data_IF_942511571013
#
_entry.id   IF_942511571013
#
_cell.length_a   1.000
_cell.length_b   1.000
_cell.length_c   1.000
_cell.angle_alpha   90.00
_cell.angle_beta   90.00
_cell.angle_gamma   90.00
#
_symmetry.space_group_name_H-M   'P 1'
#
loop_
_entity.id
_entity.type
_entity.pdbx_description
1 polymer ?
#
# COMPACT_ATOMS: atom_id res chain seq x y z
N UNK A 1 -12.24 -11.17 -21.25
CA UNK A 1 -11.53 -10.18 -20.20
C UNK A 1 -10.82 -10.79 -18.63
N UNK A 2 -11.42 -12.34 -18.21
CA UNK A 2 -10.28 -13.16 -16.99
C UNK A 2 -8.40 -13.09 -17.68
N UNK A 3 -8.74 -13.19 -18.89
CA UNK A 3 -6.95 -13.92 -19.51
C UNK A 3 -5.78 -12.68 -18.99
N UNK A 4 -6.37 -11.52 -18.90
CA UNK A 4 -5.93 -10.39 -18.39
C UNK A 4 -5.35 -10.07 -16.79
N UNK A 5 -6.36 -10.01 -15.84
CA UNK A 5 -6.43 -10.32 -14.82
C UNK A 5 -4.90 -10.85 -14.52
N UNK A 6 -5.43 -12.80 -14.89
CA UNK A 6 -4.07 -13.47 -14.21
C UNK A 6 -2.56 -13.02 -14.77
N UNK A 7 -2.65 -12.37 -16.10
CA UNK A 7 -1.07 -12.08 -16.09
C UNK A 7 -0.41 -10.59 -15.31
N UNK A 8 -1.50 -10.04 -14.58
CA UNK A 8 -0.90 -8.74 -13.70
C UNK A 8 -0.64 -9.41 -12.45
N UNK A 9 -1.20 -10.18 -11.80
CA UNK A 9 -0.73 -11.17 -10.12
C UNK A 9 0.38 -10.94 -10.00
N UNK A 10 1.33 -11.92 -10.73
CA UNK A 10 2.26 -11.90 -11.47
C UNK A 10 3.75 -10.57 -11.05
N UNK A 11 2.82 -9.37 -10.89
CA UNK A 11 3.57 -7.82 -11.28
C UNK A 11 3.98 -7.71 -9.67
N UNK A 12 2.97 -8.20 -8.69
CA UNK A 12 3.19 -7.44 -7.37
C UNK A 12 4.05 -8.41 -6.30
N UNK A 13 4.53 -7.82 -5.65
CA UNK A 13 5.37 -7.84 -4.74
C UNK A 13 4.90 -8.00 -2.88
N UNK A 14 5.14 -9.48 -2.52
CA UNK A 14 4.65 -9.66 -1.24
C UNK A 14 5.75 -9.88 -0.49
N UNK A 15 5.40 -9.43 0.83
CA UNK A 15 6.48 -9.50 2.22
C UNK A 15 6.10 -10.18 3.02
N UNK A 16 6.74 -11.78 3.40
CA UNK A 16 6.21 -12.24 4.45
C UNK A 16 7.20 -12.57 5.54
N UNK A 17 6.71 -12.26 7.02
CA UNK A 17 7.39 -12.37 7.62
C UNK A 17 6.91 -12.84 8.81
N UNK A 18 7.83 -13.52 9.29
CA UNK A 18 7.36 -14.90 10.71
C UNK A 18 8.70 -15.13 10.84
N UNK A 19 9.38 -15.50 11.89
CA UNK A 19 9.90 -15.93 13.03
C UNK A 19 10.30 -17.56 12.59
N UNK A 20 9.28 -18.14 12.40
CA UNK A 20 8.69 -19.81 12.08
C UNK A 20 9.11 -19.97 10.55
N UNK A 21 10.28 -21.01 10.64
CA UNK A 21 10.30 -21.49 9.12
C UNK A 21 9.05 -22.35 8.80
N UNK A 22 8.32 -23.16 9.15
CA UNK A 22 7.36 -24.17 8.65
C UNK A 22 6.46 -22.93 8.42
N UNK A 23 5.73 -21.94 9.15
CA UNK A 23 4.75 -20.90 8.27
C UNK A 23 5.25 -20.09 7.20
N UNK A 24 6.28 -20.14 6.75
CA UNK A 24 7.05 -19.44 5.81
C UNK A 24 7.32 -19.92 4.38
N UNK A 25 7.23 -21.51 4.65
CA UNK A 25 7.55 -22.51 4.09
C UNK A 25 6.10 -22.64 3.11
N UNK A 26 4.95 -22.60 4.35
CA UNK A 26 3.02 -22.66 4.07
C UNK A 26 3.06 -21.20 2.97
N UNK A 27 3.56 -20.37 3.58
CA UNK A 27 3.04 -18.75 2.90
C UNK A 27 3.78 -18.91 1.59
N UNK A 28 4.83 -19.52 1.43
CA UNK A 28 5.54 -18.89 0.27
C UNK A 28 5.00 -20.42 -1.17
N UNK A 29 4.48 -21.43 -0.44
CA UNK A 29 3.95 -22.32 -1.01
C UNK A 29 2.67 -21.73 -1.71
N UNK A 30 1.72 -21.64 -1.08
CA UNK A 30 0.28 -20.75 -1.37
C UNK A 30 0.60 -19.23 -1.94
N UNK A 31 1.51 -18.72 -2.27
CA UNK A 31 1.59 -17.50 -2.44
C UNK A 31 2.28 -17.10 -3.90
N UNK A 32 3.66 -18.15 -4.17
CA UNK A 32 4.29 -17.55 -5.20
C UNK A 32 3.92 -18.12 -6.51
N UNK A 33 3.22 -19.24 -6.49
CA UNK A 33 2.45 -19.65 -7.86
C UNK A 33 1.77 -17.95 -8.52
N UNK A 34 1.26 -17.08 -7.32
CA UNK A 34 0.47 -15.76 -7.75
C UNK A 34 1.37 -14.84 -7.81
N UNK A 35 2.26 -14.59 -7.00
CA UNK A 35 2.66 -13.24 -6.65
C UNK A 35 4.88 -13.73 -6.67
N UNK A 36 5.50 -12.27 -6.24
CA UNK A 36 6.75 -12.30 -6.13
C UNK A 36 6.69 -12.40 -4.68
N UNK A 37 7.32 -12.69 -3.85
CA UNK A 37 7.46 -13.23 -2.22
C UNK A 37 8.86 -13.31 -1.85
N UNK A 38 9.07 -12.25 -1.22
CA UNK A 38 10.04 -11.99 -0.39
C UNK A 38 9.80 -12.62 0.84
N UNK A 39 10.88 -12.23 1.97
CA UNK A 39 10.75 -13.65 3.59
C UNK A 39 11.92 -12.97 4.59
N UNK A 40 11.27 -12.42 5.54
CA UNK A 40 11.95 -11.48 6.63
C UNK A 40 11.66 -12.59 7.94
N UNK A 41 12.63 -13.22 8.33
CA UNK A 41 12.35 -13.93 9.81
C UNK A 41 12.72 -13.59 10.76
N UNK A 42 12.42 -12.08 10.99
CA UNK A 42 12.68 -10.76 12.10
C UNK A 42 12.11 -9.51 11.40
N UNK A 43 11.57 -8.98 12.19
CA UNK A 43 10.82 -7.50 12.43
C UNK A 43 11.93 -6.64 11.96
N UNK A 44 13.56 -6.38 11.96
CA UNK A 44 14.06 -5.90 11.96
C UNK A 44 14.53 -5.98 10.30
N UNK A 45 15.50 -7.47 9.71
CA UNK A 45 14.93 -7.53 8.80
C UNK A 45 13.80 -6.98 7.71
N UNK A 46 12.49 -6.90 8.22
CA UNK A 46 11.02 -7.07 7.50
C UNK A 46 11.59 -5.11 7.11
N UNK A 47 11.63 -4.83 8.13
CA UNK A 47 12.08 -3.01 7.70
C UNK A 47 13.04 -2.48 6.99
N UNK A 48 13.68 -3.54 6.96
CA UNK A 48 14.99 -3.15 5.89
C UNK A 48 14.37 -3.38 4.14
N UNK A 49 13.82 -4.88 4.26
CA UNK A 49 13.55 -4.86 3.22
C UNK A 49 12.82 -4.07 2.52
N UNK A 50 11.51 -4.06 3.42
CA UNK A 50 10.83 -2.58 2.98
C UNK A 50 11.33 -1.39 2.48
N UNK A 51 12.13 -0.81 3.45
CA UNK A 51 12.70 0.09 2.47
C UNK A 51 13.40 0.40 1.02
N UNK A 52 13.81 -1.31 1.06
CA UNK A 52 14.77 -1.60 -0.28
C UNK A 52 13.90 -1.41 -1.63
N UNK A 53 12.72 -2.53 -1.50
CA UNK A 53 11.87 -3.51 -1.94
C UNK A 53 10.35 -2.64 -1.76
N UNK A 54 9.94 -1.79 -1.58
CA UNK A 54 8.62 -1.33 -0.98
C UNK A 54 7.47 -2.26 -1.43
N UNK A 55 6.95 -3.41 -0.78
CA UNK A 55 6.09 -4.31 -1.22
C UNK A 55 4.99 -3.87 -1.20
N UNK A 56 4.26 -4.44 -2.37
CA UNK A 56 2.97 -4.18 -2.26
C UNK A 56 1.33 -4.89 -0.89
N UNK A 57 2.14 -5.43 -0.44
CA UNK A 57 1.74 -5.83 0.75
C UNK A 57 2.38 -6.64 1.26
N UNK A 58 2.24 -6.71 2.91
CA UNK A 58 2.77 -7.32 4.04
C UNK A 58 2.47 -8.35 4.78
N UNK A 59 2.08 -9.58 4.86
CA UNK A 59 1.82 -10.75 6.17
C UNK A 59 3.16 -10.47 6.86
N UNK A 60 2.18 -10.34 8.54
CA UNK A 60 3.03 -10.21 9.61
C UNK A 60 3.01 -10.69 10.50
N UNK A 61 3.57 -11.44 11.21
CA UNK A 61 3.81 -12.04 12.77
C UNK A 61 3.69 -11.01 13.81
N UNK A 62 2.54 -11.00 14.63
CA UNK A 62 2.54 -10.31 15.69
C UNK A 62 3.71 -10.96 16.94
N UNK A 63 3.83 -12.22 16.79
CA UNK A 63 4.80 -12.67 18.18
C UNK A 63 5.67 -13.41 17.56
N UNK A 64 6.99 -11.83 17.44
CA UNK A 64 8.29 -12.43 17.35
C UNK A 64 9.45 -12.29 18.40
N UNK A 65 10.76 -12.83 17.92
CA UNK A 65 11.78 -12.00 19.08
C UNK A 65 12.09 -10.92 18.43
N UNK A 66 12.18 -10.16 19.49
CA UNK A 66 12.46 -8.67 19.31
C UNK A 66 11.86 -7.52 18.75
N UNK A 67 11.23 -7.52 17.76
CA UNK A 67 10.52 -6.64 17.28
C UNK A 67 9.42 -7.41 17.11
N UNK A 68 8.24 -7.31 18.12
CA UNK A 68 7.00 -7.93 17.38
C UNK A 68 6.44 -7.39 16.27
N UNK A 69 5.25 -8.04 15.62
CA UNK A 69 4.81 -6.93 14.74
C UNK A 69 3.69 -5.90 14.85
N UNK A 70 3.87 -6.17 15.99
CA UNK A 70 2.96 -4.25 16.19
C UNK A 70 4.04 -2.85 16.19
N UNK A 71 5.73 -3.17 16.80
CA UNK A 71 6.56 -2.46 16.46
C UNK A 71 7.03 -2.45 14.93
N UNK A 72 7.01 -3.30 14.33
CA UNK A 72 6.58 -3.23 12.79
C UNK A 72 5.92 -2.50 11.89
N UNK A 73 4.82 -2.51 12.04
CA UNK A 73 3.57 -1.94 11.92
C UNK A 73 3.88 -0.36 11.99
N UNK A 74 4.60 -0.22 13.24
CA UNK A 74 4.04 1.09 13.86
C UNK A 74 5.04 2.42 13.04
N UNK A 75 6.41 1.34 12.79
CA UNK A 75 7.73 2.03 12.28
C UNK A 75 7.45 1.73 10.61
N UNK A 76 6.57 1.26 10.19
CA UNK A 76 5.88 1.35 8.56
C UNK A 76 5.06 2.23 8.35
N UNK A 77 3.83 2.83 9.52
CA UNK A 77 3.27 3.41 9.60
C UNK A 77 3.52 4.95 9.61
N UNK A 78 4.81 4.84 10.25
CA UNK A 78 5.83 6.46 10.49
C UNK A 78 6.42 6.70 9.12
N UNK A 79 6.87 6.19 8.77
CA UNK A 79 7.58 6.07 7.64
C UNK A 79 6.51 6.51 5.98
N UNK A 80 6.51 7.90 5.39
CA UNK A 80 5.88 8.26 4.51
C UNK A 80 5.87 7.78 3.04
N UNK A 81 7.32 6.77 2.84
CA UNK A 81 7.37 5.94 1.76
C UNK A 81 6.78 4.69 1.86
N UNK A 82 6.42 4.23 2.82
CA UNK A 82 5.75 2.64 3.30
C UNK A 82 4.20 2.70 4.26
N UNK A 83 4.00 4.03 4.41
CA UNK A 83 2.59 4.08 5.78
C UNK A 83 1.25 4.02 4.38
N UNK A 84 1.40 3.59 3.20
CA UNK A 84 0.45 3.27 2.57
C UNK A 84 -0.04 1.64 1.94
N UNK A 85 1.19 1.00 2.26
CA UNK A 85 1.52 0.04 2.15
C UNK A 85 0.37 -1.35 2.97
N UNK A 86 -0.63 -1.90 2.38
CA UNK A 86 -1.37 -3.09 3.56
C UNK A 86 -0.65 -3.79 4.48
N UNK A 87 -0.81 -3.62 5.21
CA UNK A 87 -0.46 -4.74 6.00
C UNK A 87 -1.29 -6.17 6.65
N UNK A 88 -1.76 -7.12 6.63
CA UNK A 88 -2.06 -8.08 7.22
C UNK A 88 -1.58 -8.18 8.20
N UNK A 89 -2.02 -8.92 9.62
CA UNK A 89 -1.42 -9.57 10.70
C UNK A 89 -1.59 -11.30 10.42
N UNK A 90 -0.58 -11.89 10.37
CA UNK A 90 -0.69 -13.57 10.50
C UNK A 90 -0.35 -14.25 12.29
N UNK A 91 -1.34 -14.46 12.69
CA UNK A 91 -1.15 -14.42 14.26
C UNK A 91 -2.06 -15.51 14.65
N UNK A 92 -1.17 -16.24 15.82
CA UNK A 92 -2.20 -17.66 16.33
C UNK A 92 -3.23 -17.11 17.89
N UNK A 93 -2.93 -15.56 17.73
CA UNK A 93 -3.74 -14.54 18.64
C UNK A 93 -5.16 -14.46 18.32
N UNK A 94 -6.31 -15.21 18.82
CA UNK A 94 -7.00 -14.89 18.64
C UNK A 94 -7.98 -14.12 19.41
N UNK A 95 -7.64 -13.16 20.20
CA UNK A 95 -8.20 -12.40 21.01
C UNK A 95 -8.54 -10.98 20.84
N UNK A 96 -9.51 -10.83 20.97
CA UNK A 96 -10.14 -9.68 20.41
C UNK A 96 -9.43 -8.27 20.54
N UNK A 97 -8.26 -8.49 22.00
CA UNK A 97 -7.97 -6.95 22.28
C UNK A 97 -6.70 -7.16 21.69
N UNK A 98 -6.01 -8.17 21.06
CA UNK A 98 -4.88 -7.91 20.02
C UNK A 98 -5.67 -7.77 18.53
N UNK A 99 -6.38 -7.90 18.12
CA UNK A 99 -7.37 -7.56 16.78
C UNK A 99 -7.21 -5.98 16.36
N UNK A 100 -8.16 -5.44 17.97
CA UNK A 100 -8.43 -4.12 17.94
C UNK A 100 -7.13 -3.40 17.58
N UNK A 101 -6.18 -3.42 18.82
CA UNK A 101 -4.72 -2.92 18.85
C UNK A 101 -4.25 -2.74 17.55
N UNK A 102 -4.29 -4.13 16.73
CA UNK A 102 -3.88 -3.97 14.86
C UNK A 102 -4.20 -3.10 13.90
N UNK A 103 -5.69 -3.28 14.37
CA UNK A 103 -6.42 -2.39 13.90
C UNK A 103 -6.42 -0.95 13.75
N UNK A 104 -6.23 -0.57 15.45
CA UNK A 104 -6.15 0.81 15.54
C UNK A 104 -4.53 1.25 15.18
N UNK A 105 -3.42 0.40 15.04
CA UNK A 105 -2.55 0.53 14.15
C UNK A 105 -2.09 0.68 12.79
N UNK A 106 -3.44 0.23 12.06
CA UNK A 106 -3.13 0.34 10.72
C UNK A 106 -3.83 -1.02 9.82
N UNK A 107 -3.31 -2.09 10.71
CA UNK A 107 -3.63 -3.13 9.95
C UNK A 107 -5.06 -2.96 9.11
N UNK A 108 -4.68 -3.93 7.68
CA UNK A 108 -5.88 -3.85 7.17
C UNK A 108 -7.18 -4.88 7.13
N UNK A 109 -5.89 -5.96 7.87
CA UNK A 109 -7.25 -7.38 8.10
C UNK A 109 -6.51 -8.05 9.07
N UNK A 110 -7.06 -9.38 9.07
CA UNK A 110 -6.14 -10.53 10.37
C UNK A 110 -6.34 -11.76 9.52
N UNK A 111 -5.41 -12.46 10.02
CA UNK A 111 -5.45 -14.41 9.18
C UNK A 111 -5.41 -15.06 10.49
N UNK A 112 -5.86 -15.78 11.23
CA UNK A 112 -5.33 -16.24 12.11
C UNK A 112 -4.95 -17.70 11.75
N UNK A 113 -4.06 -18.36 12.30
CA UNK A 113 -3.20 -19.48 12.46
C UNK A 113 -4.04 -20.43 13.11
N UNK A 114 -4.11 -21.86 12.46
CA UNK A 114 -3.11 -22.33 10.95
C UNK A 114 -3.60 -22.07 10.26
N UNK A 115 -2.99 -21.69 9.08
CA UNK A 115 -3.21 -21.07 7.60
C UNK A 115 -4.00 -21.95 7.17
N UNK A 116 -4.52 -21.24 6.62
CA UNK A 116 -6.11 -21.62 5.74
C UNK A 116 -5.09 -21.33 4.12
N UNK A 117 -4.68 -22.04 3.46
CA UNK A 117 -4.03 -21.85 1.79
C UNK A 117 -5.37 -20.50 1.08
N UNK A 118 -6.83 -21.73 1.05
CA UNK A 118 -8.08 -20.43 0.17
C UNK A 118 -8.02 -19.16 0.92
N UNK A 119 -8.29 -18.90 2.87
CA UNK A 119 -8.48 -17.98 3.09
C UNK A 119 -6.86 -16.69 2.72
N UNK A 120 -5.81 -17.44 3.06
CA UNK A 120 -4.57 -16.19 2.48
C UNK A 120 -4.55 -15.70 1.31
N UNK A 121 -5.29 -16.79 0.75
CA UNK A 121 -5.27 -16.37 -1.57
C UNK A 121 -6.16 -15.39 -0.95
N UNK A 122 -7.83 -15.12 -0.71
CA UNK A 122 -9.20 -14.58 -0.54
C UNK A 122 -8.26 -13.09 -0.23
N UNK A 123 -7.84 -13.09 0.78
CA UNK A 123 -7.21 -12.16 1.38
C UNK A 123 -6.51 -11.25 1.38
N UNK A 124 -5.51 -11.56 0.29
CA UNK A 124 -4.23 -11.24 0.06
C UNK A 124 -5.16 -10.39 -1.14
N UNK A 125 -5.38 -11.24 -2.21
CA UNK A 125 -6.19 -10.66 -3.37
C UNK A 125 -6.61 -9.22 -3.32
N UNK A 126 -8.23 -9.85 -2.11
CA UNK A 126 -9.11 -8.70 -1.57
C UNK A 126 -7.95 -7.37 -1.47
N UNK A 127 -7.02 -7.08 -0.76
CA UNK A 127 -6.02 -5.87 -0.26
C UNK A 127 -5.40 -5.73 -1.54
N UNK A 128 -4.66 -6.44 -2.35
CA UNK A 128 -4.13 -5.94 -3.09
C UNK A 128 -4.88 -5.47 -3.86
N UNK A 129 -6.19 -5.61 -4.62
CA UNK A 129 -7.02 -4.96 -5.40
C UNK A 129 -7.72 -3.74 -4.93
N UNK A 130 -7.59 -3.49 -3.72
CA UNK A 130 -8.20 -2.20 -3.28
C UNK A 130 -6.93 -1.23 -3.02
N UNK A 131 -5.72 -1.69 -2.75
CA UNK A 131 -4.80 -0.93 -2.53
C UNK A 131 -4.28 -0.15 -4.17
N UNK A 132 -3.88 -1.20 -5.25
CA UNK A 132 -4.43 -0.65 -6.56
C UNK A 132 -4.95 -0.17 -6.68
N UNK A 133 -5.90 0.34 -7.20
CA UNK A 133 -7.69 0.84 -6.92
C UNK A 133 -7.23 2.27 -6.77
N UNK A 134 -7.23 2.40 -5.29
CA UNK A 134 -6.74 3.21 -4.45
C UNK A 134 -5.39 4.51 -5.19
N UNK A 135 -4.63 3.20 -5.26
CA UNK A 135 -3.35 4.59 -5.80
C UNK A 135 -3.97 4.82 -6.91
N UNK A 136 -4.81 4.23 -7.96
CA UNK A 136 -5.03 4.75 -9.38
C UNK A 136 -5.66 5.67 -9.20
N UNK A 137 -6.65 5.95 -8.32
CA UNK A 137 -7.80 6.94 -8.05
C UNK A 137 -6.79 8.09 -7.82
N UNK A 138 -5.94 8.35 -7.06
CA UNK A 138 -5.64 9.12 -6.68
C UNK A 138 -4.28 9.72 -7.31
N UNK A 139 -3.75 9.09 -8.44
CA UNK A 139 -3.20 9.56 -9.75
C UNK A 139 -4.01 10.31 -10.58
N UNK A 140 -5.24 9.58 -10.57
CA UNK A 140 -6.34 10.29 -11.56
C UNK A 140 -6.24 12.00 -10.87
N UNK A 141 -6.95 11.68 -9.80
CA UNK A 141 -7.12 13.41 -8.74
C UNK A 141 -6.19 14.02 -9.31
N UNK A 142 -4.66 13.93 -8.90
CA UNK A 142 -3.77 14.25 -8.86
C UNK A 142 -3.45 15.09 -10.24
N UNK A 143 -4.37 14.31 -11.54
CA UNK A 143 -3.75 14.67 -12.91
C UNK A 143 -4.84 15.55 -13.24
N UNK A 144 -6.03 15.40 -13.10
CA UNK A 144 -7.00 16.34 -12.93
C UNK A 144 -6.96 17.92 -12.08
N UNK A 145 -6.32 17.56 -11.48
CA UNK A 145 -6.15 18.74 -10.48
C UNK A 145 -5.02 19.84 -11.21
N UNK A 146 -4.03 19.09 -11.30
CA UNK A 146 -2.76 20.00 -11.81
C UNK A 146 -3.36 20.36 -13.39
N UNK A 147 -4.20 19.63 -14.25
CA UNK A 147 -4.88 20.02 -15.32
C UNK A 147 -5.69 21.37 -15.06
N UNK A 148 -6.68 21.45 -14.13
CA UNK A 148 -7.28 22.57 -13.79
C UNK A 148 -6.27 23.75 -13.26
N UNK A 149 -5.92 23.60 -12.25
CA UNK A 149 -4.49 24.57 -11.96
C UNK A 149 -3.99 25.29 -13.36
N UNK A 150 -3.66 24.89 -14.35
CA UNK A 150 -3.00 24.86 -15.73
C UNK A 150 -4.02 25.86 -16.36
N UNK A 151 -4.97 25.28 -16.55
CA UNK A 151 -6.30 25.96 -17.54
C UNK A 151 -6.41 27.14 -16.54
N UNK A 152 -6.77 26.86 -15.28
CA UNK A 152 -7.30 28.35 -14.54
C UNK A 152 -5.91 29.80 -14.46
N UNK A 153 -4.80 29.50 -14.51
CA UNK A 153 -3.32 29.97 -14.90
C UNK A 153 -3.95 30.51 -16.09
N UNK A 154 -4.10 29.71 -17.25
CA UNK A 154 -4.40 30.23 -18.56
C UNK A 154 -5.13 31.45 -18.76
N UNK A 155 -6.37 31.05 -18.04
CA UNK A 155 -7.85 32.01 -18.16
C UNK A 155 -7.01 33.05 -17.41
N UNK A 156 -6.77 33.56 -16.64
CA UNK A 156 -5.98 34.59 -15.32
C UNK A 156 -5.00 35.19 -16.62
N UNK A 157 -4.04 34.79 -17.38
CA UNK A 157 -3.06 35.17 -18.19
C UNK A 157 -3.56 35.89 -19.30
N UNK A 158 -4.70 35.08 -19.61
CA UNK A 158 -5.26 35.69 -20.65
C UNK A 158 -6.02 37.05 -20.31
N UNK A 159 -7.32 37.59 -19.14
CA UNK A 159 -7.56 38.20 -18.61
C UNK A 159 -6.75 39.19 -18.18
N UNK A 160 -5.65 39.42 -17.70
CA UNK A 160 -4.36 39.87 -17.57
C UNK A 160 -3.99 40.54 -18.59
N UNK A 161 -3.91 39.86 -20.03
CA UNK A 161 -3.19 40.76 -20.82
C UNK A 161 -4.71 41.29 -21.69
N UNK A 162 -5.48 40.88 -21.34
CA UNK A 162 -6.65 41.54 -22.39
C UNK A 162 -7.12 42.93 -21.22
N UNK A 163 -6.87 42.79 -20.25
CA UNK A 163 -6.67 44.25 -19.25
C UNK A 163 -5.60 44.84 -19.65
N UNK A 164 -4.48 45.03 -19.95
CA UNK A 164 -3.41 45.80 -20.33
C UNK A 164 -3.60 46.64 -21.63
N UNK A 165 -4.48 46.18 -22.98
CA UNK A 165 -4.99 46.07 -23.97
C UNK A 165 -5.50 47.66 -23.93
N UNK A 166 -6.53 47.16 -22.99
CA UNK A 166 -8.03 48.60 -22.53
C UNK A 166 -7.08 49.42 -21.61
N UNK A 167 -5.97 49.37 -21.14
CA UNK A 167 -5.19 50.65 -20.05
C UNK A 167 -4.66 51.83 -21.32
N UNK A 168 -4.27 51.28 -22.26
CA UNK A 168 -3.40 51.79 -23.35
C UNK A 168 -4.18 52.56 -24.49
N UNK A 169 -5.46 52.46 -24.70
CA UNK A 169 -6.01 53.43 -25.38
C UNK A 169 -7.34 54.51 -25.21
N UNK A 170 -7.39 54.63 -23.71
CA UNK A 170 -7.68 55.76 -23.15
C UNK A 170 -6.87 57.35 -23.01
N UNK A 171 -5.67 57.34 -23.27
CA UNK A 171 -4.39 58.17 -23.01
C UNK A 171 -4.16 59.34 -24.60
N UNK A 172 -5.31 59.71 -25.04
CA UNK A 172 -4.96 60.52 -25.81
C UNK A 172 -6.49 61.51 -25.98
N UNK A 173 -6.55 62.38 -25.22
CA UNK A 173 -7.22 64.23 -26.06
C UNK A 173 -6.60 65.14 -24.69
#
# INVERSE_FOLDING_TARGET
MTSELINKSSAFNILVVDDEPANIDILLGVLSPHYKVKVAPSGALALKIAQQYVPDLILLDIMMPGLSGFDVIKALKSNPALNNIPVIFVTALGQGEDEEKGFELGAVDYITKPISPPLVLARVKTHITLAHQMKMTELEVKKRTAELQKSQQSAISMLAAAGHYNDTDTGHH
#
